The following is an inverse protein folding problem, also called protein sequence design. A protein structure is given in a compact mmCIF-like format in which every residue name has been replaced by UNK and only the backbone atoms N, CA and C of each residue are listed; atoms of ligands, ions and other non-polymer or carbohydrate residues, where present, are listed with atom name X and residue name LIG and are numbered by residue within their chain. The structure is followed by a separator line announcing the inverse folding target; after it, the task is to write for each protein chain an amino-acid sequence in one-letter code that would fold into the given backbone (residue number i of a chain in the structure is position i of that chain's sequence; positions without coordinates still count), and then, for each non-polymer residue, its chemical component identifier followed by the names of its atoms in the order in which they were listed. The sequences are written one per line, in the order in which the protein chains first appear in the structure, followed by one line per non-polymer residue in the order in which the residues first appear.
data_IF_548217598137
#
_entry.id   IF_548217598137
#
_cell.length_a   1.000
_cell.length_b   1.000
_cell.length_c   1.000
_cell.angle_alpha   90.00
_cell.angle_beta   90.00
_cell.angle_gamma   90.00
#
_symmetry.space_group_name_H-M   'P 1'
#
loop_
_entity.id
_entity.type
_entity.pdbx_description
1 polymer ?
#
# COMPACT_ATOMS: atom_id res chain seq x y z
N UNK A 1 74.62 -9.98 -39.49
CA UNK A 1 73.61 -8.98 -40.31
C UNK A 1 72.52 -9.08 -39.25
N UNK A 2 71.65 -8.58 -38.65
CA UNK A 2 70.86 -8.58 -37.38
C UNK A 2 69.36 -8.95 -37.70
N UNK A 3 68.66 -9.51 -36.83
CA UNK A 3 67.20 -9.47 -37.29
C UNK A 3 67.45 -9.39 -35.85
N UNK A 4 66.20 -8.74 -35.28
CA UNK A 4 65.32 -8.83 -34.30
C UNK A 4 64.03 -8.80 -34.16
N UNK A 5 63.41 -10.02 -33.80
CA UNK A 5 61.81 -9.95 -34.20
C UNK A 5 60.99 -9.82 -32.60
N UNK A 6 60.73 -8.66 -32.76
CA UNK A 6 59.79 -8.13 -31.99
C UNK A 6 58.84 -8.93 -30.83
N UNK A 7 58.98 -8.61 -29.51
CA UNK A 7 58.03 -9.47 -28.63
C UNK A 7 56.87 -8.98 -28.41
N UNK A 8 55.91 -9.20 -28.98
CA UNK A 8 54.44 -8.71 -28.75
C UNK A 8 53.78 -9.21 -27.36
N UNK A 9 54.10 -7.94 -26.86
CA UNK A 9 52.84 -7.77 -25.28
C UNK A 9 51.26 -8.17 -25.35
N UNK A 10 51.13 -9.06 -25.12
CA UNK A 10 49.18 -9.32 -25.30
C UNK A 10 49.53 -8.92 -23.42
N UNK A 11 48.97 -7.41 -23.49
CA UNK A 11 48.06 -6.93 -22.50
C UNK A 11 46.69 -7.33 -22.24
N UNK A 12 45.87 -8.64 -21.67
CA UNK A 12 44.45 -8.79 -21.13
C UNK A 12 44.05 -7.56 -20.02
N UNK A 13 43.63 -6.86 -20.98
CA UNK A 13 42.54 -5.83 -19.84
C UNK A 13 41.12 -6.31 -19.33
N UNK A 14 41.32 -7.65 -18.44
CA UNK A 14 40.31 -7.97 -17.90
C UNK A 14 39.32 -6.77 -17.17
N UNK A 15 38.28 -5.80 -17.80
CA UNK A 15 37.51 -5.32 -16.64
C UNK A 15 36.27 -6.08 -15.99
N UNK A 16 36.71 -6.50 -14.79
CA UNK A 16 35.35 -7.36 -14.07
C UNK A 16 34.49 -6.12 -14.06
N UNK A 17 33.25 -6.55 -14.67
CA UNK A 17 31.89 -5.91 -14.64
C UNK A 17 31.35 -5.96 -13.41
N UNK A 18 31.66 -5.55 -12.28
CA UNK A 18 30.73 -5.72 -10.94
C UNK A 18 29.54 -4.88 -10.86
N UNK A 19 27.96 -5.99 -11.73
CA UNK A 19 26.90 -5.48 -11.77
C UNK A 19 26.90 -5.36 -10.36
N UNK A 20 25.88 -3.79 -9.92
CA UNK A 20 25.34 -3.50 -8.55
C UNK A 20 24.22 -4.22 -8.40
N UNK A 21 23.72 -5.12 -7.78
CA UNK A 21 22.28 -5.61 -7.50
C UNK A 21 21.61 -4.59 -7.13
N UNK A 22 20.42 -4.94 -8.07
CA UNK A 22 19.13 -3.32 -7.54
C UNK A 22 18.70 -4.23 -6.47
N UNK A 23 18.92 -4.04 -5.12
CA UNK A 23 18.03 -4.43 -4.03
C UNK A 23 17.04 -3.49 -4.00
N UNK A 24 15.75 -4.18 -4.57
CA UNK A 24 14.66 -3.53 -4.84
C UNK A 24 13.94 -3.55 -3.70
N UNK A 25 14.14 -2.37 -3.05
CA UNK A 25 13.42 -1.78 -1.60
C UNK A 25 12.09 -2.27 -1.32
N UNK A 26 11.24 -3.02 -1.12
CA UNK A 26 9.87 -2.80 -0.88
C UNK A 26 9.99 -2.41 0.33
N UNK A 27 8.97 -0.86 0.39
CA UNK A 27 9.01 -0.25 1.72
C UNK A 27 8.44 -1.29 2.65
N UNK A 28 8.50 -1.54 3.94
CA UNK A 28 8.31 -2.46 5.12
C UNK A 28 6.88 -1.11 5.47
N UNK A 29 5.94 -1.56 5.05
CA UNK A 29 4.89 -0.45 4.92
C UNK A 29 4.46 -0.85 6.72
N UNK A 30 4.60 0.62 7.25
CA UNK A 30 4.19 0.60 8.91
C UNK A 30 2.46 0.68 9.02
N UNK A 31 2.01 -0.67 9.15
CA UNK A 31 0.66 -1.21 9.75
C UNK A 31 0.66 -0.93 11.16
N UNK A 32 1.58 0.10 11.74
CA UNK A 32 1.60 0.11 13.08
C UNK A 32 -0.01 0.98 13.61
N UNK A 33 -0.64 0.13 14.82
CA UNK A 33 -1.27 1.20 15.59
C UNK A 33 -0.66 1.79 16.29
N UNK A 34 -1.26 3.54 16.03
CA UNK A 34 -1.03 4.20 16.83
C UNK A 34 -0.54 3.93 18.13
N UNK A 35 0.09 4.56 19.03
CA UNK A 35 0.00 4.32 20.51
C UNK A 35 -0.12 5.88 21.18
N UNK A 36 -0.93 6.02 22.14
CA UNK A 36 -1.29 7.46 22.97
C UNK A 36 0.42 7.71 24.01
N UNK A 37 0.54 8.85 24.67
CA UNK A 37 1.17 8.57 25.19
C UNK A 37 2.02 8.36 26.33
N UNK A 38 0.71 7.74 26.73
CA UNK A 38 0.33 6.13 28.13
C UNK A 38 1.07 5.09 27.39
N UNK A 39 1.21 4.63 26.68
CA UNK A 39 1.78 3.59 25.83
C UNK A 39 0.65 2.47 25.38
N UNK A 40 -0.75 3.10 25.47
CA UNK A 40 -2.17 2.81 25.42
C UNK A 40 -2.21 2.78 23.70
N UNK A 41 -2.76 1.72 22.89
CA UNK A 41 -2.89 1.36 21.62
C UNK A 41 -4.31 2.19 21.50
N UNK A 42 -4.05 3.02 19.90
CA UNK A 42 -5.33 3.74 19.98
C UNK A 42 -5.97 3.01 18.76
N UNK A 43 -7.42 2.87 19.11
CA UNK A 43 -8.40 2.08 18.31
C UNK A 43 -8.12 2.49 16.94
N UNK A 44 -8.77 1.73 15.71
CA UNK A 44 -9.22 2.15 14.65
C UNK A 44 -10.48 3.31 14.26
N UNK A 45 -11.04 3.66 15.70
CA UNK A 45 -12.09 4.91 15.48
C UNK A 45 -11.31 5.99 16.39
N UNK A 46 -10.23 5.77 16.58
CA UNK A 46 -9.33 7.08 17.40
C UNK A 46 -9.78 6.59 18.87
N UNK A 47 -10.35 5.86 19.36
CA UNK A 47 -10.49 6.09 21.16
C UNK A 47 -9.53 5.22 21.80
N UNK A 48 -9.52 6.11 23.01
CA UNK A 48 -7.86 5.46 23.85
C UNK A 48 -9.10 6.38 25.24
N UNK A 49 -8.46 5.92 26.16
CA UNK A 49 -8.91 6.53 27.68
C UNK A 49 -7.66 7.65 28.00
N UNK A 50 -7.89 8.89 28.74
CA UNK A 50 -7.18 9.76 29.16
C UNK A 50 -6.36 9.05 30.28
N UNK A 51 -5.24 10.14 30.13
CA UNK A 51 -4.33 9.45 31.84
C UNK A 51 -4.85 8.92 32.92
N UNK A 52 -5.76 9.91 33.32
CA UNK A 52 -6.25 9.87 34.63
C UNK A 52 -7.76 9.25 34.71
N UNK A 53 -8.03 8.55 33.39
CA UNK A 53 -9.25 8.13 33.72
C UNK A 53 -9.17 6.34 34.79
N UNK A 54 -9.81 6.28 35.53
CA UNK A 54 -10.25 5.53 36.32
C UNK A 54 -10.48 4.15 35.38
N UNK A 55 -11.05 4.29 34.45
CA UNK A 55 -11.62 3.03 33.31
C UNK A 55 -10.71 2.51 32.81
N UNK A 56 -8.98 2.75 32.97
CA UNK A 56 -8.34 2.30 32.41
C UNK A 56 -7.87 0.97 33.36
N UNK A 57 -8.15 1.18 34.44
CA UNK A 57 -7.85 -0.11 35.72
C UNK A 57 -8.05 -1.49 35.24
N UNK A 58 -9.01 -1.12 34.64
CA UNK A 58 -9.44 -2.86 33.76
C UNK A 58 -8.47 -3.44 32.70
N UNK A 59 -7.96 -2.82 32.18
CA UNK A 59 -6.49 -3.48 31.42
C UNK A 59 -5.18 -3.27 32.47
N UNK A 60 -4.62 -2.73 33.65
CA UNK A 60 -3.65 -2.87 33.97
C UNK A 60 -3.29 -3.94 34.31
N UNK A 61 -3.39 -5.42 34.09
CA UNK A 61 -3.07 -6.64 34.52
C UNK A 61 -3.87 -7.16 33.22
N UNK A 62 -4.53 -6.68 32.25
CA UNK A 62 -5.01 -7.47 31.18
C UNK A 62 -4.69 -6.67 29.53
N UNK A 63 -4.05 -7.32 28.87
CA UNK A 63 -3.85 -6.23 27.18
C UNK A 63 -5.29 -6.07 26.75
N UNK A 64 -5.68 -4.57 26.21
CA UNK A 64 -6.48 -3.99 25.25
C UNK A 64 -6.58 -4.72 24.04
N UNK A 65 -7.70 -5.27 23.72
CA UNK A 65 -7.00 -5.85 22.52
C UNK A 65 -7.95 -5.06 21.48
N UNK A 66 -6.86 -4.75 20.59
CA UNK A 66 -6.76 -3.78 18.96
C UNK A 66 -6.85 -4.23 17.77
N UNK A 67 -7.39 -4.69 16.92
CA UNK A 67 -7.25 -4.82 15.63
C UNK A 67 -6.37 -4.12 15.05
N UNK A 68 -5.08 -4.56 15.05
CA UNK A 68 -3.88 -3.92 13.77
C UNK A 68 -4.05 -3.83 12.76
N UNK A 69 -5.43 -4.52 11.66
CA UNK A 69 -5.39 -3.74 10.52
C UNK A 69 -6.61 -3.47 10.33
N UNK A 70 -6.21 -1.61 10.22
CA UNK A 70 -6.95 -1.05 9.89
C UNK A 70 -7.61 -1.00 8.67
N UNK A 71 -9.12 -1.10 8.05
CA UNK A 71 -9.63 -0.71 7.09
C UNK A 71 -9.43 0.06 6.26
N UNK A 72 -9.39 1.44 7.01
CA UNK A 72 -9.27 2.66 6.59
C UNK A 72 -7.86 2.95 5.16
N UNK A 73 -6.61 2.38 5.72
CA UNK A 73 -5.71 1.78 5.42
C UNK A 73 -5.16 1.11 4.17
N UNK A 74 -6.11 -0.20 4.43
CA UNK A 74 -5.96 -1.06 3.19
C UNK A 74 -6.66 -1.14 1.83
N UNK A 75 -8.10 -0.14 2.26
CA UNK A 75 -8.36 0.40 0.96
C UNK A 75 -8.04 1.68 0.44
N UNK A 76 -7.47 1.78 1.29
CA UNK A 76 -6.59 3.71 0.31
C UNK A 76 -5.00 2.90 0.09
N UNK A 77 -4.83 1.52 -0.08
CA UNK A 77 -3.96 0.77 -0.25
C UNK A 77 -4.10 0.06 -1.75
N UNK A 78 -5.47 -0.23 -1.92
CA UNK A 78 -6.03 -0.63 -3.39
C UNK A 78 -5.95 0.51 -4.22
N UNK A 79 -5.77 -0.20 -5.44
CA UNK A 79 -5.17 1.37 -6.65
C UNK A 79 -7.03 1.63 -7.03
N UNK A 80 -6.96 2.41 -7.67
CA UNK A 80 -7.89 3.10 -8.44
C UNK A 80 -8.37 2.51 -9.29
N UNK A 81 -9.29 2.25 -10.18
CA UNK A 81 -9.96 1.23 -11.07
C UNK A 81 -10.23 1.79 -12.53
N UNK A 82 -9.58 2.27 -13.61
CA UNK A 82 -10.08 2.26 -14.76
C UNK A 82 -11.20 2.25 -15.42
N UNK A 83 -11.97 2.72 -15.56
CA UNK A 83 -13.39 2.13 -16.35
C UNK A 83 -13.62 3.31 -17.15
N UNK A 84 -13.67 2.59 -18.96
CA UNK A 84 -14.32 2.87 -19.88
C UNK A 84 -15.65 3.62 -20.00
N UNK A 85 -16.29 3.61 -19.42
CA UNK A 85 -17.67 3.60 -18.59
C UNK A 85 -18.10 4.81 -18.43
N UNK A 86 -19.07 6.04 -18.40
CA UNK A 86 -19.34 7.00 -17.79
C UNK A 86 -19.94 6.32 -16.85
N UNK A 87 -20.78 5.09 -16.46
CA UNK A 87 -21.15 4.64 -15.19
C UNK A 87 -20.28 3.32 -14.87
N UNK A 88 -19.60 2.90 -13.93
CA UNK A 88 -19.06 2.02 -13.09
C UNK A 88 -20.50 0.83 -12.57
N UNK A 89 -20.11 -0.24 -12.92
CA UNK A 89 -20.90 -1.43 -11.33
C UNK A 89 -20.42 -2.18 -10.85
N UNK A 90 -20.38 -2.07 -9.29
CA UNK A 90 -19.56 -2.76 -8.37
C UNK A 90 -20.93 -3.27 -7.39
N UNK A 91 -20.44 -4.90 -7.83
CA UNK A 91 -20.82 -5.58 -6.78
C UNK A 91 -20.16 -6.46 -5.98
N UNK A 92 -18.81 -5.72 -5.45
CA UNK A 92 -17.42 -6.30 -4.46
C UNK A 92 -17.12 -7.84 -4.77
N UNK A 93 -17.47 -8.42 -6.11
CA UNK A 93 -17.26 -9.53 -6.61
C UNK A 93 -17.49 -10.78 -5.88
N UNK A 94 -17.23 -11.81 -6.80
CA UNK A 94 -17.99 -13.12 -6.23
C UNK A 94 -19.48 -13.12 -7.10
N UNK A 95 -19.77 -11.94 -7.57
CA UNK A 95 -21.93 -12.04 -7.36
C UNK A 95 -22.34 -11.70 -6.01
N UNK A 96 -23.03 -13.15 -6.10
CA UNK A 96 -24.16 -13.14 -4.60
C UNK A 96 -23.42 -12.94 -3.21
N UNK A 97 -21.62 -13.32 -3.37
CA UNK A 97 -20.78 -13.34 -2.09
C UNK A 97 -20.39 -11.53 -1.66
N UNK A 98 -20.40 -10.39 -2.62
CA UNK A 98 -20.46 -9.34 -2.28
C UNK A 98 -21.33 -8.65 -1.62
N UNK A 99 -21.53 -7.21 -2.12
CA UNK A 99 -22.80 -6.56 -1.55
C UNK A 99 -24.07 -6.46 -2.90
N UNK A 100 -25.19 -5.67 -2.79
CA UNK A 100 -25.96 -5.33 -3.59
C UNK A 100 -25.24 -4.40 -4.98
N UNK A 101 -25.53 -4.93 -5.81
CA UNK A 101 -24.89 -4.21 -7.09
C UNK A 101 -25.42 -2.91 -7.25
N UNK A 102 -24.42 -2.45 -7.05
CA UNK A 102 -24.85 -0.63 -7.52
C UNK A 102 -24.03 -0.32 -8.94
N UNK A 103 -24.85 1.52 -9.00
CA UNK A 103 -24.20 2.31 -10.29
C UNK A 103 -23.15 3.06 -9.90
N UNK A 104 -22.29 4.19 -10.08
CA UNK A 104 -21.40 4.64 -9.43
C UNK A 104 -21.07 5.65 -10.95
N UNK A 105 -21.92 7.03 -10.52
CA UNK A 105 -21.48 7.90 -11.39
C UNK A 105 -20.09 8.69 -11.67
N UNK A 106 -19.09 8.56 -12.85
CA UNK A 106 -18.12 9.10 -13.19
C UNK A 106 -18.08 10.12 -14.03
N UNK A 107 -19.04 10.53 -13.65
CA UNK A 107 -19.11 12.15 -14.96
C UNK A 107 -18.19 13.08 -14.59
N UNK A 108 -17.87 13.11 -13.15
CA UNK A 108 -17.11 14.31 -12.26
C UNK A 108 -15.27 13.85 -13.22
N UNK A 109 -14.76 14.07 -13.68
CA UNK A 109 -13.51 13.96 -14.36
C UNK A 109 -12.16 14.07 -13.14
N UNK A 110 -12.82 15.34 -12.57
CA UNK A 110 -11.63 15.63 -11.25
C UNK A 110 -12.11 15.03 -10.05
N UNK A 111 -12.99 14.02 -9.85
CA UNK A 111 -13.12 13.29 -8.84
C UNK A 111 -13.22 11.55 -8.77
N UNK A 112 -12.49 10.65 -7.94
CA UNK A 112 -12.99 9.16 -8.42
C UNK A 112 -14.35 9.03 -7.63
N UNK A 113 -15.22 7.89 -8.30
CA UNK A 113 -16.26 7.72 -7.72
C UNK A 113 -15.56 6.55 -6.93
N UNK A 114 -16.15 6.82 -5.37
CA UNK A 114 -16.24 5.47 -4.52
C UNK A 114 -17.19 4.83 -4.09
N UNK A 115 -16.97 3.57 -3.87
CA UNK A 115 -18.31 2.53 -3.75
C UNK A 115 -18.16 2.76 -2.50
N UNK A 116 -19.65 3.04 -1.97
CA UNK A 116 -20.27 2.96 -0.62
C UNK A 116 -20.31 1.68 0.50
N UNK A 117 -20.10 0.82 -0.79
CA UNK A 117 -19.97 -0.64 0.48
C UNK A 117 -18.03 -1.02 0.67
N UNK A 118 -17.67 -1.79 -0.51
CA UNK A 118 -16.46 -2.10 -0.68
C UNK A 118 -15.50 -1.10 -0.33
N UNK A 119 -15.51 0.40 -0.75
CA UNK A 119 -14.20 1.78 -0.53
C UNK A 119 -13.63 1.84 -2.04
N UNK A 120 -13.58 0.76 -2.64
CA UNK A 120 -13.20 0.86 -4.21
C UNK A 120 -13.31 2.21 -4.82
N UNK A 121 -12.06 2.17 -5.19
CA UNK A 121 -12.24 3.88 -6.19
C UNK A 121 -12.30 3.43 -7.66
N UNK A 122 -13.39 4.17 -8.22
CA UNK A 122 -13.05 4.00 -9.80
C UNK A 122 -13.32 5.47 -10.27
N UNK A 123 -12.45 5.69 -11.70
CA UNK A 123 -12.01 6.95 -12.75
C UNK A 123 -12.71 6.41 -13.91
N UNK A 124 -13.13 7.29 -14.90
CA UNK A 124 -13.53 7.42 -16.36
C UNK A 124 -12.06 7.50 -16.89
N UNK A 125 -11.36 6.30 -17.45
CA UNK A 125 -10.26 6.36 -18.13
C UNK A 125 -10.47 6.86 -19.47
N UNK A 126 -10.24 8.04 -19.97
CA UNK A 126 -9.80 8.96 -21.37
C UNK A 126 -9.23 8.01 -22.27
N UNK A 127 -9.14 7.43 -23.25
CA UNK A 127 -8.67 7.47 -24.43
C UNK A 127 -8.85 8.24 -24.95
N UNK A 128 -6.61 9.03 -24.70
CA UNK A 128 -6.40 9.70 -25.88
C UNK A 128 -5.89 8.91 -27.07
#
# INVERSE_FOLDING_TARGET
MASAVRTLSFSRNVKVLLSPAKLSACPARHRGVAVSDHGEQITHTGQVYDANDVRRARFASRQKEVNKNFAINLVAEEPVSDVGARVASCDGGGGALGHPKVYINLDKETKVGTCGYCGLQFKQGHHH
#
